data_IF_125080007991
#
_entry.id   IF_125080007991
#
_cell.length_a   1.000
_cell.length_b   1.000
_cell.length_c   1.000
_cell.angle_alpha   90.00
_cell.angle_beta   90.00
_cell.angle_gamma   90.00
#
_symmetry.space_group_name_H-M   'P 1'
#
loop_
_entity.id
_entity.type
_entity.pdbx_description
1 polymer ?
#
# COMPACT_ATOMS: atom_id res chain seq x y z
N UNK A 1 -19.96 15.22 13.82
CA UNK A 1 -19.59 13.69 13.93
C UNK A 1 -18.81 13.02 12.63
N UNK A 2 -18.02 12.89 12.19
CA UNK A 2 -17.50 12.43 11.02
C UNK A 2 -17.62 10.73 10.80
N UNK A 3 -18.22 10.03 10.75
CA UNK A 3 -18.83 8.86 10.49
C UNK A 3 -17.03 8.16 9.76
N UNK A 4 -16.75 7.44 10.92
CA UNK A 4 -15.20 7.01 9.91
C UNK A 4 -15.40 5.10 10.38
N UNK A 5 -16.36 4.81 10.71
CA UNK A 5 -16.41 3.43 11.18
C UNK A 5 -16.88 2.97 9.66
N UNK A 6 -16.19 2.03 9.28
CA UNK A 6 -16.53 1.47 7.61
C UNK A 6 -17.21 0.15 8.61
N UNK A 7 -18.15 -0.36 7.52
CA UNK A 7 -19.43 -1.28 7.79
C UNK A 7 -18.32 -3.02 7.32
N UNK A 8 -18.25 -3.76 8.33
CA UNK A 8 -17.38 -4.48 7.79
C UNK A 8 -18.86 -5.56 6.86
N UNK A 9 -19.55 -5.28 6.84
CA UNK A 9 -20.64 -5.96 5.86
C UNK A 9 -20.81 -5.70 4.57
N UNK A 10 -20.13 -4.44 4.15
CA UNK A 10 -20.22 -3.83 3.05
C UNK A 10 -18.59 -4.44 2.23
N UNK A 11 -17.87 -5.54 2.55
CA UNK A 11 -16.25 -5.27 2.19
C UNK A 11 -16.96 -6.17 0.72
N UNK A 12 -16.04 -5.56 0.35
CA UNK A 12 -16.50 -5.85 -1.72
C UNK A 12 -15.12 -6.73 -1.99
N UNK A 13 -16.00 -8.29 -2.48
CA UNK A 13 -14.71 -8.89 -2.58
C UNK A 13 -13.50 -8.56 -4.05
N UNK A 14 -12.77 -8.60 -3.88
CA UNK A 14 -12.31 -8.29 -5.43
C UNK A 14 -12.69 -9.66 -6.39
N UNK A 15 -13.31 -9.77 -7.57
CA UNK A 15 -13.29 -11.09 -8.43
C UNK A 15 -12.60 -10.74 -9.83
N UNK A 16 -11.46 -11.03 -9.30
CA UNK A 16 -10.60 -10.80 -10.68
C UNK A 16 -9.57 -12.11 -11.26
N UNK A 17 -9.32 -11.96 -12.29
CA UNK A 17 -7.87 -12.64 -13.08
C UNK A 17 -6.73 -11.75 -12.53
N UNK A 18 -5.48 -12.36 -12.27
CA UNK A 18 -4.09 -12.60 -11.65
C UNK A 18 -3.82 -10.84 -12.42
N UNK A 19 -3.76 -10.02 -11.28
CA UNK A 19 -3.24 -9.16 -12.21
C UNK A 19 -1.41 -9.17 -12.36
N UNK A 20 -0.97 -8.85 -13.87
CA UNK A 20 0.16 -9.25 -13.88
C UNK A 20 1.48 -7.71 -13.18
N UNK A 21 1.03 -6.88 -13.00
CA UNK A 21 1.66 -5.60 -12.26
C UNK A 21 1.51 -5.57 -10.58
N UNK A 22 0.77 -6.71 -10.30
CA UNK A 22 0.71 -6.13 -8.86
C UNK A 22 1.98 -5.64 -8.19
N UNK A 23 1.79 -5.46 -6.88
CA UNK A 23 2.80 -4.98 -5.62
C UNK A 23 2.63 -5.73 -4.25
N UNK A 24 3.75 -6.33 -4.19
CA UNK A 24 3.86 -6.67 -2.73
C UNK A 24 3.33 -5.45 -1.93
N UNK A 25 2.31 -6.39 -0.64
CA UNK A 25 1.89 -5.92 0.31
C UNK A 25 3.43 -5.96 1.53
N UNK A 26 4.55 -5.14 1.35
CA UNK A 26 5.89 -5.05 2.01
C UNK A 26 6.56 -3.25 2.01
N UNK A 27 7.37 -3.31 3.29
CA UNK A 27 8.03 -2.01 3.59
C UNK A 27 9.17 -2.56 2.70
N UNK A 28 9.03 -1.83 1.40
CA UNK A 28 9.92 -1.96 0.28
C UNK A 28 11.30 -0.66 0.13
N UNK A 29 10.52 0.63 1.16
CA UNK A 29 11.26 2.04 0.87
C UNK A 29 11.06 2.48 2.33
N UNK A 30 12.00 3.22 3.05
CA UNK A 30 11.62 3.82 4.13
C UNK A 30 10.77 4.94 3.30
N UNK A 31 9.08 5.38 4.49
CA UNK A 31 8.26 5.92 3.95
C UNK A 31 8.63 7.35 4.48
N UNK A 32 7.75 8.37 3.41
CA UNK A 32 7.92 10.07 4.21
C UNK A 32 7.60 9.97 5.62
N UNK A 33 8.17 10.79 6.45
CA UNK A 33 7.40 11.28 7.62
C UNK A 33 6.26 11.99 7.50
N UNK A 34 5.13 11.73 8.02
CA UNK A 34 3.78 12.45 8.45
C UNK A 34 4.23 14.06 9.12
N UNK A 35 4.46 15.44 8.61
CA UNK A 35 4.98 16.04 9.30
C UNK A 35 3.46 16.30 10.29
N UNK A 36 3.52 16.65 11.15
CA UNK A 36 1.94 17.66 11.88
C UNK A 36 1.67 18.70 11.42
N UNK A 37 2.46 19.38 10.72
CA UNK A 37 2.02 20.47 9.58
C UNK A 37 1.20 20.14 8.59
N UNK A 38 0.62 19.70 8.17
CA UNK A 38 -0.74 18.48 7.29
C UNK A 38 -1.80 17.93 8.39
N UNK A 39 -1.62 18.10 9.28
CA UNK A 39 -2.74 17.37 10.24
C UNK A 39 -4.22 18.01 9.62
N UNK A 40 -4.51 19.31 9.51
CA UNK A 40 -5.24 20.09 9.04
C UNK A 40 -5.61 19.37 7.40
N UNK A 41 -4.96 18.86 6.64
CA UNK A 41 -5.51 18.41 5.19
C UNK A 41 -6.13 17.03 5.50
N UNK A 42 -6.03 16.26 7.23
CA UNK A 42 -6.49 15.18 7.56
C UNK A 42 -8.08 15.11 8.21
N UNK A 43 -8.77 14.03 7.77
CA UNK A 43 -10.39 14.33 8.58
C UNK A 43 -9.64 13.60 9.63
N UNK A 44 -9.02 12.78 10.06
CA UNK A 44 -8.76 11.70 11.48
C UNK A 44 -7.04 11.18 11.01
N UNK A 45 -6.32 11.14 11.81
CA UNK A 45 -4.89 10.67 11.72
C UNK A 45 -4.37 10.54 13.31
N UNK A 46 -4.46 9.49 14.02
CA UNK A 46 -3.99 8.50 14.92
C UNK A 46 -3.50 6.98 15.13
N UNK A 47 -3.57 6.61 16.12
CA UNK A 47 -3.55 4.96 16.41
C UNK A 47 -4.44 4.09 15.64
N UNK A 48 -5.55 4.61 15.06
CA UNK A 48 -7.14 3.66 14.72
C UNK A 48 -7.47 3.96 13.54
N UNK A 49 -6.92 5.18 12.98
CA UNK A 49 -7.76 5.72 11.88
C UNK A 49 -6.42 6.72 10.98
N UNK A 50 -6.68 6.22 9.72
CA UNK A 50 -5.49 7.21 8.93
C UNK A 50 -6.81 7.60 7.53
N UNK A 51 -7.29 9.12 7.73
CA UNK A 51 -8.37 8.73 7.13
C UNK A 51 -8.23 10.79 6.31
N UNK A 52 -8.29 11.34 5.18
CA UNK A 52 -8.36 11.82 4.84
C UNK A 52 -9.23 12.39 2.99
N UNK A 53 -10.04 13.26 2.70
CA UNK A 53 -10.46 13.94 1.36
C UNK A 53 -9.77 14.18 0.59
N UNK A 54 -9.96 13.08 -0.52
CA UNK A 54 -8.78 13.02 -1.80
C UNK A 54 -9.50 13.97 -2.46
N UNK A 55 -10.23 14.66 -2.40
CA UNK A 55 -10.84 15.67 -3.50
C UNK A 55 -10.21 17.17 -3.38
N UNK A 56 -9.63 17.15 -4.39
CA UNK A 56 -9.26 18.55 -4.91
C UNK A 56 -10.54 19.97 -5.55
N UNK A 57 -11.28 19.79 -4.74
CA UNK A 57 -12.29 21.17 -4.80
C UNK A 57 -12.06 21.95 -5.11
N UNK A 58 -11.09 22.95 -4.83
CA UNK A 58 -10.21 23.75 -5.28
C UNK A 58 -9.80 23.94 -6.53
N UNK A 59 -9.03 22.92 -6.99
CA UNK A 59 -8.54 22.57 -8.08
C UNK A 59 -9.53 22.51 -9.05
N UNK A 60 -10.25 21.71 -9.32
CA UNK A 60 -11.52 21.47 -9.93
C UNK A 60 -12.18 21.87 -10.09
N UNK A 61 -12.59 23.09 -9.18
CA UNK A 61 -13.43 24.27 -9.69
C UNK A 61 -12.71 25.24 -10.21
N UNK A 62 -11.77 25.80 -9.80
CA UNK A 62 -10.91 26.69 -10.75
C UNK A 62 -10.15 26.12 -12.29
N UNK A 63 -10.19 25.30 -12.49
CA UNK A 63 -9.69 24.37 -13.71
C UNK A 63 -11.23 24.50 -14.52
N UNK A 64 -12.16 23.85 -13.80
CA UNK A 64 -13.50 24.02 -14.46
C UNK A 64 -14.20 25.51 -14.87
N UNK A 65 -13.80 26.32 -14.14
CA UNK A 65 -14.03 28.04 -14.31
C UNK A 65 -13.13 28.17 -15.27
N UNK A 66 -11.78 28.76 -14.78
CA UNK A 66 -10.54 28.67 -15.96
C UNK A 66 -10.89 28.39 -17.26
N UNK A 67 -11.23 27.10 -18.11
CA UNK A 67 -11.79 26.54 -19.34
C UNK A 67 -13.02 26.83 -19.33
N UNK A 68 -14.51 27.20 -19.02
CA UNK A 68 -15.34 28.21 -19.26
C UNK A 68 -15.12 29.61 -19.85
N UNK A 69 -14.00 30.22 -18.66
CA UNK A 69 -13.94 31.72 -18.78
C UNK A 69 -13.09 31.76 -20.47
N UNK A 70 -12.05 30.89 -20.87
CA UNK A 70 -11.30 30.67 -21.89
C UNK A 70 -11.87 30.26 -22.88
N UNK A 71 -13.17 29.17 -23.12
CA UNK A 71 -13.80 28.95 -23.79
C UNK A 71 -14.98 30.31 -24.54
N UNK A 72 -15.45 31.17 -23.57
CA UNK A 72 -16.21 32.21 -23.61
C UNK A 72 -15.47 33.54 -24.54
N UNK A 73 -13.72 33.82 -23.90
CA UNK A 73 -12.99 34.55 -24.41
C UNK A 73 -13.09 34.37 -25.69
N UNK A 74 -12.38 33.16 -26.38
CA UNK A 74 -12.08 32.28 -27.47
C UNK A 74 -13.04 32.84 -28.08
N UNK A 75 -14.39 32.64 -27.90
CA UNK A 75 -15.51 32.79 -29.13
C UNK A 75 -15.73 33.82 -29.29
N UNK A 76 -15.75 34.90 -28.50
CA UNK A 76 -15.67 36.30 -29.39
C UNK A 76 -14.62 36.83 -29.94
N UNK A 77 -13.15 36.54 -29.35
CA UNK A 77 -12.04 36.93 -29.90
C UNK A 77 -12.29 36.18 -31.34
N UNK A 78 -13.08 35.17 -32.14
CA UNK A 78 -12.83 34.43 -32.96
C UNK A 78 -14.11 35.11 -33.84
N UNK A 79 -14.88 36.19 -33.15
CA UNK A 79 -16.10 37.18 -34.19
C UNK A 79 -17.31 36.08 -33.92
N UNK A 80 -17.25 35.49 -32.75
CA UNK A 80 -18.07 35.33 -32.55
C UNK A 80 -19.41 36.04 -31.54
N UNK A 81 -20.86 35.85 -31.99
CA UNK A 81 -21.57 36.52 -31.17
C UNK A 81 -22.50 35.63 -30.65
N UNK A 82 -22.98 36.09 -29.68
CA UNK A 82 -24.11 35.21 -28.82
C UNK A 82 -25.49 34.25 -29.66
N UNK A 83 -25.54 34.22 -30.82
CA UNK A 83 -25.85 33.55 -31.72
C UNK A 83 -25.19 33.06 -32.90
N UNK A 84 -23.80 33.64 -33.24
CA UNK A 84 -23.62 33.03 -34.65
C UNK A 84 -21.91 33.27 -34.29
N UNK A 85 -21.47 32.16 -35.10
CA UNK A 85 -19.44 32.02 -34.80
C UNK A 85 -19.32 30.84 -34.59
N UNK A 86 -18.29 30.21 -34.36
CA UNK A 86 -17.68 29.01 -34.33
C UNK A 86 -17.91 27.82 -32.85
N UNK A 87 -19.46 28.10 -32.51
CA UNK A 87 -19.88 27.15 -31.65
C UNK A 87 -19.68 25.36 -31.77
N UNK A 88 -19.46 25.14 -32.36
CA UNK A 88 -19.28 23.71 -32.58
C UNK A 88 -17.53 23.52 -31.68
N UNK A 89 -16.56 24.14 -32.13
CA UNK A 89 -15.44 24.26 -31.33
C UNK A 89 -15.38 24.44 -29.74
N UNK A 90 -15.53 26.19 -29.81
CA UNK A 90 -15.78 27.21 -28.42
C UNK A 90 -17.00 26.23 -27.49
N UNK A 91 -18.12 25.71 -27.89
CA UNK A 91 -18.87 25.06 -27.35
C UNK A 91 -18.49 23.49 -26.67
N UNK A 92 -17.53 22.74 -27.84
CA UNK A 92 -16.86 21.67 -27.18
C UNK A 92 -16.06 22.00 -25.81
N UNK A 93 -15.28 22.74 -25.85
CA UNK A 93 -14.22 23.27 -24.83
C UNK A 93 -15.40 23.55 -23.62
N UNK A 94 -16.45 24.34 -23.81
CA UNK A 94 -17.19 24.99 -22.81
C UNK A 94 -17.61 23.78 -22.23
N UNK A 95 -18.35 22.43 -23.05
CA UNK A 95 -18.74 21.16 -21.82
C UNK A 95 -18.22 20.92 -21.45
N UNK A 96 -16.41 20.66 -22.13
CA UNK A 96 -15.05 20.14 -21.14
C UNK A 96 -15.48 20.77 -19.74
N UNK A 97 -15.35 22.33 -19.77
CA UNK A 97 -15.17 23.10 -18.48
C UNK A 97 -16.78 22.72 -17.63
N UNK A 98 -17.80 22.69 -18.21
CA UNK A 98 -18.87 22.58 -17.56
C UNK A 98 -18.95 20.73 -16.54
N UNK A 99 -18.23 19.85 -17.60
CA UNK A 99 -18.06 18.64 -16.64
C UNK A 99 -17.28 18.62 -15.46
N UNK A 100 -16.37 19.49 -15.62
CA UNK A 100 -16.07 19.80 -14.12
C UNK A 100 -16.93 20.11 -12.98
N UNK A 101 -17.65 21.01 -13.54
CA UNK A 101 -18.82 21.67 -12.52
C UNK A 101 -19.56 20.59 -11.76
N UNK A 102 -20.15 19.57 -13.41
CA UNK A 102 -20.77 18.90 -12.73
C UNK A 102 -20.18 17.28 -12.18
N UNK A 103 -18.97 17.14 -12.10
CA UNK A 103 -18.07 16.69 -10.93
C UNK A 103 -18.72 16.63 -9.65
N UNK A 104 -18.38 18.21 -9.66
CA UNK A 104 -18.57 18.36 -8.31
C UNK A 104 -19.96 18.33 -7.66
N UNK A 105 -20.96 17.92 -8.07
CA UNK A 105 -22.35 17.89 -8.08
C UNK A 105 -22.44 16.70 -7.66
N UNK A 106 -21.77 15.59 -8.61
CA UNK A 106 -22.58 14.21 -8.67
C UNK A 106 -21.40 13.15 -8.01
N UNK A 107 -20.47 13.31 -7.56
CA UNK A 107 -19.44 12.62 -6.67
C UNK A 107 -19.55 13.23 -5.10
N UNK A 108 -20.00 12.09 -4.09
CA UNK A 108 -20.47 12.31 -2.89
C UNK A 108 -19.19 12.18 -2.04
N UNK A 109 -19.14 10.69 -2.15
CA UNK A 109 -18.13 9.54 -1.13
C UNK A 109 -16.62 9.48 -1.72
N UNK A 110 -15.73 10.33 -1.23
CA UNK A 110 -14.53 10.70 -1.75
C UNK A 110 -13.05 10.63 -0.96
N UNK A 111 -13.48 9.75 0.46
CA UNK A 111 -12.92 9.51 1.64
C UNK A 111 -11.68 8.36 1.44
N UNK A 112 -10.79 8.66 1.74
CA UNK A 112 -9.45 7.06 1.76
C UNK A 112 -9.73 6.93 3.22
N UNK A 113 -10.14 6.08 3.83
CA UNK A 113 -10.03 5.61 5.39
C UNK A 113 -9.23 4.24 5.46
N UNK A 114 -8.20 3.91 6.30
CA UNK A 114 -7.09 3.43 6.51
C UNK A 114 -7.81 3.10 7.97
N UNK A 115 -8.80 1.81 8.63
CA UNK A 115 -9.25 1.26 9.55
C UNK A 115 -7.75 0.18 9.91
N UNK A 116 -7.02 0.69 10.62
CA UNK A 116 -5.86 -0.23 11.30
C UNK A 116 -6.00 -1.05 11.73
N UNK A 117 -6.53 -0.77 13.21
CA UNK A 117 -7.38 -1.82 13.73
C UNK A 117 -7.89 -2.85 13.19
N UNK A 118 -9.13 -2.44 12.76
CA UNK A 118 -9.83 -3.82 12.03
C UNK A 118 -9.35 -4.24 10.28
N UNK A 119 -8.65 -3.86 9.89
CA UNK A 119 -7.31 -4.28 8.74
C UNK A 119 -8.39 -4.00 7.51
N UNK A 120 -9.00 -2.97 7.67
CA UNK A 120 -9.57 -2.54 6.63
C UNK A 120 -9.43 -1.07 5.92
N UNK A 121 -9.45 -1.50 4.49
CA UNK A 121 -9.25 -0.38 3.34
C UNK A 121 -10.42 -0.14 2.84
N UNK A 122 -10.36 1.39 2.58
CA UNK A 122 -11.60 1.54 2.06
C UNK A 122 -11.20 3.53 1.23
N UNK A 123 -11.71 2.93 -0.22
CA UNK A 123 -10.93 4.03 -1.39
C UNK A 123 -12.60 4.77 -1.99
N UNK A 124 -12.26 6.12 -2.46
CA UNK A 124 -13.80 6.34 -3.70
C UNK A 124 -13.72 5.73 -5.03
N UNK A 125 -15.02 5.75 -5.33
CA UNK A 125 -14.84 4.52 -6.88
C UNK A 125 -15.30 6.04 -7.79
N UNK A 126 -14.80 6.47 -8.43
CA UNK A 126 -15.43 7.78 -9.72
C UNK A 126 -16.40 7.18 -10.30
N UNK A 127 -16.87 5.63 -10.29
CA UNK A 127 -18.04 5.65 -11.53
C UNK A 127 -19.41 5.12 -10.31
N UNK A 128 -18.83 5.25 -8.50
CA UNK A 128 -20.04 4.83 -7.96
C UNK A 128 -19.72 6.13 -6.57
N UNK A 129 -21.15 6.65 -5.94
CA UNK A 129 -21.06 6.98 -4.84
C UNK A 129 -20.55 6.33 -3.36
N UNK A 130 -20.67 5.16 -3.70
CA UNK A 130 -20.25 4.06 -2.74
C UNK A 130 -19.13 3.64 -2.56
N UNK A 131 -18.03 4.15 -2.04
CA UNK A 131 -16.98 3.73 -1.36
C UNK A 131 -16.05 1.94 -1.96
N UNK A 132 -15.27 1.48 -2.12
CA UNK A 132 -14.80 0.57 -2.35
C UNK A 132 -14.68 0.21 -0.52
N UNK A 133 -15.13 -0.88 -0.56
CA UNK A 133 -14.20 -1.57 1.22
C UNK A 133 -13.57 -3.01 0.63
N UNK A 134 -12.27 -3.13 1.10
CA UNK A 134 -11.50 -4.40 1.24
C UNK A 134 -10.96 -4.72 2.90
N UNK A 135 -9.90 -6.15 2.92
CA UNK A 135 -9.63 -6.35 3.52
C UNK A 135 -8.05 -5.89 3.31
N UNK A 136 -7.17 -4.95 4.20
CA UNK A 136 -6.20 -4.73 3.49
C UNK A 136 -5.23 -5.85 2.99
N UNK A 137 -5.29 -6.83 3.82
CA UNK A 137 -4.35 -7.94 3.29
C UNK A 137 -5.40 -8.73 2.34
N UNK A 138 -6.13 -8.34 1.31
CA UNK A 138 -7.04 -8.56 0.31
C UNK A 138 -6.46 -7.79 -0.76
N UNK A 139 -6.18 -6.17 -0.42
CA UNK A 139 -5.61 -5.36 -1.31
C UNK A 139 -5.42 -5.27 -2.45
N UNK A 140 -5.28 -5.20 -3.76
CA UNK A 140 -4.43 -5.14 -4.84
C UNK A 140 -4.32 -3.34 -5.26
N UNK A 141 -2.81 -3.66 -5.01
CA UNK A 141 -1.95 -1.94 -5.44
C UNK A 141 -1.05 -2.44 -6.75
N UNK A 142 -1.49 -1.53 -8.18
CA UNK A 142 -0.71 -1.73 -8.73
C UNK A 142 0.16 -0.66 -9.47
N UNK A 143 1.05 -1.23 -9.86
CA UNK A 143 1.93 0.55 -10.64
C UNK A 143 1.55 0.66 -11.84
N UNK A 144 0.79 1.46 -11.90
CA UNK A 144 -0.40 2.04 -13.56
C UNK A 144 0.79 3.28 -14.24
N UNK A 145 1.29 2.96 -15.50
CA UNK A 145 1.90 4.55 -15.82
C UNK A 145 0.67 5.09 -16.69
N UNK A 146 -0.29 5.43 -15.73
CA UNK A 146 -1.52 6.58 -15.90
C UNK A 146 -1.74 7.99 -15.25
N UNK A 147 -0.29 8.22 -15.15
CA UNK A 147 -0.28 9.50 -14.07
C UNK A 147 -0.14 10.36 -15.78
N UNK A 148 -0.23 12.24 -15.15
CA UNK A 148 0.15 12.74 -16.67
C UNK A 148 1.72 12.51 -16.84
N UNK A 149 1.78 12.68 -18.39
CA UNK A 149 2.78 11.99 -18.91
C UNK A 149 3.61 10.94 -18.80
N UNK A 150 2.68 9.55 -18.22
CA UNK A 150 3.39 8.45 -18.08
C UNK A 150 3.90 8.36 -17.21
N UNK A 151 3.68 9.04 -15.89
CA UNK A 151 4.28 8.82 -14.63
C UNK A 151 3.97 7.61 -13.99
N UNK A 152 4.60 7.08 -13.39
CA UNK A 152 4.42 5.74 -12.29
C UNK A 152 3.02 6.52 -11.53
N UNK A 153 2.60 5.35 -10.92
CA UNK A 153 1.25 5.71 -10.42
C UNK A 153 0.59 4.85 -9.34
N UNK A 154 0.22 5.01 -7.96
CA UNK A 154 0.18 3.79 -7.25
C UNK A 154 -1.44 4.05 -7.42
N UNK A 155 -1.82 2.64 -7.60
CA UNK A 155 -3.07 2.80 -8.14
C UNK A 155 -4.24 1.29 -7.30
N UNK A 156 -5.32 1.45 -6.81
CA UNK A 156 -6.22 0.56 -6.79
C UNK A 156 -7.27 0.28 -7.92
N UNK A 157 -7.46 -1.38 -8.27
CA UNK A 157 -7.91 -1.33 -9.23
C UNK A 157 -9.28 -1.26 -8.97
N UNK A 158 -10.58 -1.02 -9.41
CA UNK A 158 -12.00 -1.17 -9.09
C UNK A 158 -12.36 -2.73 -9.67
N UNK A 159 -11.42 -3.19 -10.83
CA UNK A 159 -11.59 -4.28 -11.82
C UNK A 159 -10.52 -4.66 -12.44
N UNK A 160 -10.47 -5.73 -12.79
CA UNK A 160 -9.64 -6.47 -14.05
C UNK A 160 -8.71 -5.84 -15.02
N UNK A 161 -9.39 -4.80 -15.28
CA UNK A 161 -9.33 -3.60 -16.14
C UNK A 161 -8.15 -2.82 -15.31
N UNK A 162 -6.60 -2.69 -15.63
CA UNK A 162 -5.84 -2.05 -15.11
C UNK A 162 -6.11 -0.34 -15.01
N UNK A 163 -7.09 -0.44 -16.08
CA UNK A 163 -7.21 1.11 -16.97
C UNK A 163 -8.56 1.96 -15.69
N UNK A 164 -9.04 0.90 -14.90
CA UNK A 164 -10.58 1.46 -14.09
C UNK A 164 -10.01 1.45 -12.62
N UNK A 165 -9.47 2.38 -11.51
CA UNK A 165 -9.01 2.33 -10.71
C UNK A 165 -8.59 3.45 -9.99
N UNK A 166 -8.70 3.80 -8.48
CA UNK A 166 -8.34 4.97 -7.37
C UNK A 166 -6.88 4.92 -7.69
N UNK A 167 -6.73 5.97 -8.16
CA UNK A 167 -5.02 6.84 -7.93
C UNK A 167 -4.48 7.06 -7.00
N UNK A 168 -3.90 7.43 -6.08
CA UNK A 168 -3.21 7.80 -4.90
C UNK A 168 -2.36 8.52 -4.72
N UNK A 169 -1.35 8.59 -5.53
CA UNK A 169 0.06 9.48 -5.56
C UNK A 169 1.17 9.09 -6.94
N UNK A 170 1.03 10.03 -7.66
CA UNK A 170 1.84 10.19 -9.00
C UNK A 170 3.66 10.19 -8.70
N UNK A 171 3.97 10.24 -7.41
CA UNK A 171 5.20 10.45 -7.04
C UNK A 171 5.93 9.64 -5.92
N UNK A 172 6.83 8.45 -6.26
CA UNK A 172 7.19 7.65 -5.23
C UNK A 172 6.34 6.58 -5.17
N UNK A 173 5.85 5.93 -6.05
CA UNK A 173 4.66 4.45 -5.38
C UNK A 173 5.25 3.94 -4.61
N UNK A 174 6.52 3.28 -4.24
CA UNK A 174 7.09 2.40 -3.44
C UNK A 174 7.00 3.22 -1.66
N UNK A 175 7.52 3.85 -1.86
CA UNK A 175 7.63 4.64 -0.50
C UNK A 175 6.14 4.86 -0.18
N UNK A 176 4.98 5.63 -1.00
CA UNK A 176 4.00 5.56 -0.63
C UNK A 176 3.00 3.86 0.15
N UNK A 177 3.26 3.41 -0.63
CA UNK A 177 2.95 1.68 -0.71
C UNK A 177 3.19 1.23 1.01
N UNK A 178 4.51 1.49 0.95
CA UNK A 178 5.75 0.96 2.17
C UNK A 178 4.93 1.58 3.68
N UNK A 179 4.23 3.14 3.26
CA UNK A 179 3.99 4.32 4.47
C UNK A 179 2.51 3.16 4.67
N UNK A 180 1.42 3.12 4.13
CA UNK A 180 0.08 2.18 3.71
C UNK A 180 0.20 0.86 4.42
N UNK A 181 1.22 -0.02 4.16
CA UNK A 181 1.96 -1.35 4.54
C UNK A 181 1.88 -1.33 6.22
N UNK A 182 2.95 -0.65 6.41
CA UNK A 182 3.52 0.06 7.70
C UNK A 182 2.32 0.50 9.08
N UNK A 183 1.52 1.63 8.32
CA UNK A 183 0.57 1.90 9.12
C UNK A 183 -0.68 0.90 9.59
N UNK A 184 -0.52 0.05 8.09
CA UNK A 184 -2.21 -1.06 8.60
C UNK A 184 -1.26 -2.19 9.14
N UNK A 185 0.21 -2.21 9.33
CA UNK A 185 0.72 -3.06 10.29
C UNK A 185 0.17 -2.77 11.43
N UNK A 186 -0.59 -3.25 11.74
CA UNK A 186 -1.65 -2.97 13.82
C UNK A 186 0.20 -3.50 14.66
N UNK A 187 0.52 -4.88 14.43
CA UNK A 187 1.73 -4.95 15.40
C UNK A 187 3.27 -4.53 15.22
N UNK A 188 3.27 -3.42 14.46
CA UNK A 188 4.39 -2.78 14.09
C UNK A 188 4.25 -1.21 14.65
N UNK A 189 5.18 -0.58 15.18
CA UNK A 189 5.06 0.95 15.74
C UNK A 189 4.76 1.51 14.95
N UNK A 190 3.85 3.20 15.23
CA UNK A 190 3.39 3.37 13.99
C UNK A 190 4.36 4.18 12.84
N UNK A 191 4.29 4.42 11.85
CA UNK A 191 5.27 4.89 10.91
C UNK A 191 6.07 6.43 11.34
N UNK A 192 7.14 6.69 10.55
CA UNK A 192 7.50 8.08 10.66
C UNK A 192 6.80 9.38 10.71
N UNK A 193 7.31 9.91 11.48
CA UNK A 193 6.25 11.23 11.61
C UNK A 193 6.24 12.12 12.99
N UNK A 194 6.03 13.01 13.18
CA UNK A 194 5.47 13.91 14.39
C UNK A 194 4.24 13.92 14.51
N UNK A 195 3.46 13.75 13.72
CA UNK A 195 1.91 13.49 13.17
C UNK A 195 1.57 12.85 14.15
N UNK A 196 2.03 11.04 14.55
CA UNK A 196 1.93 10.10 15.43
C UNK A 196 2.67 9.94 16.67
N UNK A 197 3.46 11.14 16.82
CA UNK A 197 4.34 10.99 18.25
C UNK A 197 3.28 11.12 19.83
N UNK A 198 2.09 11.97 19.54
CA UNK A 198 1.09 11.67 20.84
C UNK A 198 0.46 10.49 20.63
N UNK A 199 0.30 9.65 20.03
CA UNK A 199 -0.54 8.09 19.77
C UNK A 199 0.79 6.92 20.32
N UNK A 200 2.38 7.09 20.10
CA UNK A 200 2.86 6.46 20.23
C UNK A 200 2.90 5.36 21.58
N UNK A 201 2.62 6.04 22.45
CA UNK A 201 2.64 5.42 23.81
C UNK A 201 1.30 4.95 23.80
N UNK A 202 0.60 5.22 23.70
CA UNK A 202 -0.61 3.97 23.56
C UNK A 202 -0.71 3.22 22.95
N UNK A 203 -0.46 3.27 21.93
CA UNK A 203 -0.15 1.80 20.54
C UNK A 203 1.16 1.06 21.18
N UNK A 204 1.73 1.32 21.76
CA UNK A 204 3.32 0.60 22.48
C UNK A 204 2.31 -0.12 23.69
N UNK A 205 1.54 0.01 24.50
CA UNK A 205 1.29 -0.19 25.63
C UNK A 205 -0.14 -1.03 25.19
N UNK A 206 -1.39 -0.84 24.10
CA UNK A 206 -2.01 -1.63 23.71
C UNK A 206 -0.77 -3.02 23.07
N UNK A 207 0.23 -3.21 22.36
CA UNK A 207 0.77 -3.88 21.52
C UNK A 207 1.77 -5.05 22.66
N UNK A 208 2.06 -4.29 23.70
CA UNK A 208 2.90 -4.83 25.00
C UNK A 208 1.49 -5.60 25.59
N UNK A 209 0.67 -5.56 26.01
CA UNK A 209 -0.67 -5.90 26.45
C UNK A 209 -1.24 -7.36 25.31
N UNK A 210 -0.87 -7.05 24.09
CA UNK A 210 -1.02 -8.07 23.51
C UNK A 210 0.16 -9.06 23.63
N UNK A 211 1.13 -9.15 24.18
CA UNK A 211 2.21 -9.96 23.86
C UNK A 211 2.92 -9.45 22.60
N UNK A 212 3.30 -8.07 22.29
CA UNK A 212 4.22 -7.72 20.64
C UNK A 212 3.59 -9.34 19.98
N UNK A 213 2.50 -9.24 19.61
CA UNK A 213 2.25 -10.40 18.19
C UNK A 213 3.61 -9.69 17.45
N UNK A 214 3.68 -11.05 16.74
CA UNK A 214 4.50 -10.80 15.30
C UNK A 214 3.77 -9.48 13.92
N UNK A 215 4.92 -9.18 13.07
CA UNK A 215 4.18 -8.33 12.12
C UNK A 215 3.50 -9.17 11.21
N UNK A 216 2.60 -8.31 10.14
CA UNK A 216 1.66 -8.56 9.36
C UNK A 216 2.22 -8.86 8.14
N UNK A 217 3.15 -7.53 7.87
CA UNK A 217 3.64 -7.96 6.93
C UNK A 217 5.16 -7.34 6.61
N UNK A 218 5.71 -7.96 5.73
CA UNK A 218 7.29 -7.79 5.71
C UNK A 218 8.03 -6.48 5.58
N UNK A 219 9.37 -6.28 5.67
CA UNK A 219 10.17 -5.13 5.30
C UNK A 219 11.37 -5.63 4.37
N UNK A 220 11.84 -4.81 3.37
CA UNK A 220 13.17 -5.28 2.69
C UNK A 220 14.13 -4.92 3.11
N UNK A 221 14.51 -4.96 4.55
CA UNK A 221 15.43 -4.53 5.38
C UNK A 221 15.56 -3.21 5.96
N UNK A 222 13.72 -2.76 6.11
CA UNK A 222 13.84 -1.43 6.53
C UNK A 222 13.37 -1.73 8.13
N UNK A 223 14.03 -0.97 9.33
CA UNK A 223 14.21 -1.32 10.84
C UNK A 223 12.66 -0.33 10.59
N UNK A 224 12.00 -0.95 11.57
CA UNK A 224 10.81 -0.23 12.01
C UNK A 224 11.04 -0.01 14.00
N UNK A 225 11.78 1.05 14.53
CA UNK A 225 12.14 1.42 15.65
C UNK A 225 11.12 1.55 16.56
N UNK A 226 11.05 1.22 17.70
CA UNK A 226 9.88 1.77 18.49
C UNK A 226 10.37 3.60 18.83
N UNK A 227 9.60 4.26 19.62
CA UNK A 227 9.80 5.71 19.95
C UNK A 227 11.62 6.04 20.73
N UNK A 228 11.27 5.04 21.67
CA UNK A 228 12.14 5.27 22.90
C UNK A 228 13.26 3.69 22.56
N UNK A 229 14.44 3.71 23.00
CA UNK A 229 15.25 2.50 23.14
C UNK A 229 15.08 1.39 23.85
N UNK A 230 14.38 1.95 25.31
CA UNK A 230 14.18 1.12 26.35
C UNK A 230 12.88 0.14 25.57
N UNK A 231 12.35 0.88 24.96
CA UNK A 231 10.60 0.41 24.22
C UNK A 231 11.29 -0.40 23.44
N UNK A 232 11.84 -0.24 22.24
CA UNK A 232 12.73 -1.51 21.55
C UNK A 232 13.53 -2.42 22.20
N UNK A 233 14.06 -2.26 23.07
CA UNK A 233 15.17 -3.51 23.89
C UNK A 233 13.71 -4.26 24.55
N UNK A 234 12.54 -3.87 25.20
CA UNK A 234 11.21 -4.76 25.23
C UNK A 234 10.69 -5.82 23.78
N UNK A 235 10.27 -4.94 23.14
CA UNK A 235 9.97 -5.99 22.00
C UNK A 235 10.61 -6.51 21.50
N UNK A 236 12.25 -6.45 21.45
CA UNK A 236 13.30 -7.39 21.17
C UNK A 236 13.40 -8.42 21.64
N UNK A 237 12.54 -8.25 23.17
CA UNK A 237 12.72 -9.84 23.66
C UNK A 237 11.95 -11.00 23.08
N UNK A 238 10.45 -10.43 22.21
CA UNK A 238 9.71 -11.17 21.38
C UNK A 238 9.80 -11.61 20.01
N UNK A 239 10.84 -10.79 19.32
CA UNK A 239 10.72 -10.44 17.96
C UNK A 239 11.65 -9.97 17.46
N UNK A 240 12.16 -9.56 16.75
CA UNK A 240 13.22 -8.34 15.98
C UNK A 240 13.32 -8.70 14.46
N UNK A 241 13.37 -7.16 14.20
CA UNK A 241 12.71 -7.15 12.64
C UNK A 241 13.63 -7.66 11.54
N UNK A 242 14.97 -8.54 11.71
CA UNK A 242 16.00 -8.95 11.00
C UNK A 242 14.86 -10.26 10.37
N UNK A 243 14.14 -10.78 11.10
CA UNK A 243 13.37 -12.26 11.26
C UNK A 243 12.29 -11.76 10.71
N UNK A 244 11.50 -10.56 9.60
CA UNK A 244 10.42 -10.28 8.98
C UNK A 244 10.98 -9.10 7.70
N UNK A 245 12.54 -9.78 7.40
CA UNK A 245 13.11 -8.99 6.23
C UNK A 245 12.69 -9.91 5.28
N UNK A 246 11.80 -9.67 4.32
CA UNK A 246 11.47 -10.00 3.21
C UNK A 246 12.94 -10.19 2.46
N UNK A 247 13.48 -11.19 1.45
CA UNK A 247 14.88 -11.64 0.58
C UNK A 247 14.57 -10.19 -0.41
N UNK A 248 15.91 -10.00 -0.64
CA UNK A 248 15.85 -8.91 -1.47
C UNK A 248 16.47 -10.08 -2.84
N UNK A 249 15.26 -10.30 -3.62
CA UNK A 249 15.35 -11.10 -4.53
C UNK A 249 13.62 -11.10 -5.41
N UNK A 250 13.92 -11.80 -6.58
CA UNK A 250 12.58 -12.37 -7.07
C UNK A 250 12.05 -13.07 -7.38
N UNK A 251 10.30 -12.85 -6.56
CA UNK A 251 9.51 -14.08 -6.16
C UNK A 251 8.08 -14.15 -6.68
N UNK A 252 7.72 -15.55 -7.04
CA UNK A 252 6.77 -15.91 -7.28
C UNK A 252 5.44 -15.01 -5.73
N UNK A 253 4.16 -14.16 -6.75
CA UNK A 253 3.22 -13.30 -5.71
C UNK A 253 2.85 -14.52 -5.08
N UNK A 254 2.80 -15.18 -5.18
CA UNK A 254 1.91 -16.83 -4.49
C UNK A 254 3.32 -17.41 -3.59
N UNK A 255 4.14 -17.12 -3.21
CA UNK A 255 5.21 -17.28 -2.66
C UNK A 255 5.31 -17.00 -1.16
N UNK A 256 5.53 -17.72 0.04
CA UNK A 256 5.56 -17.52 1.26
C UNK A 256 7.02 -17.07 1.81
N UNK A 257 7.31 -16.13 2.90
CA UNK A 257 8.63 -16.63 3.50
C UNK A 257 8.27 -17.41 4.80
N UNK A 258 8.86 -18.26 4.90
CA UNK A 258 9.35 -19.09 6.11
C UNK A 258 8.95 -17.88 7.47
N UNK A 259 8.39 -18.56 8.48
CA UNK A 259 8.47 -17.90 9.90
C UNK A 259 7.98 -18.23 10.67
N UNK A 260 9.30 -18.97 11.61
CA UNK A 260 9.17 -19.77 12.64
C UNK A 260 7.29 -20.16 13.34
N UNK A 261 6.56 -19.37 13.72
CA UNK A 261 5.61 -19.13 14.22
C UNK A 261 4.23 -19.52 13.34
N UNK A 262 4.49 -19.67 11.99
CA UNK A 262 3.16 -20.03 10.69
C UNK A 262 4.02 -21.37 10.60
N UNK A 263 5.12 -21.44 10.25
CA UNK A 263 5.76 -23.32 10.05
C UNK A 263 6.35 -23.73 11.08
N UNK A 264 5.24 -23.84 11.95
CA UNK A 264 5.73 -24.74 13.25
C UNK A 264 6.12 -26.29 12.61
N UNK A 265 6.13 -26.62 11.86
CA UNK A 265 6.06 -28.10 11.72
C UNK A 265 7.27 -28.23 10.95
N UNK A 266 8.02 -27.18 10.72
CA UNK A 266 9.48 -27.00 10.15
C UNK A 266 10.39 -27.76 10.79
N UNK A 267 11.36 -28.50 10.66
CA UNK A 267 13.01 -28.97 11.52
C UNK A 267 13.63 -27.95 11.47
N UNK A 268 14.49 -27.63 12.55
CA UNK A 268 16.02 -26.95 12.22
C UNK A 268 17.09 -27.61 11.97
N UNK A 269 17.30 -27.40 11.03
CA UNK A 269 18.73 -27.63 10.20
C UNK A 269 19.42 -27.11 9.48
N UNK A 270 21.16 -27.31 9.54
CA UNK A 270 22.33 -26.25 9.26
C UNK A 270 22.60 -26.58 7.56
N UNK A 271 22.72 -25.50 6.98
CA UNK A 271 22.73 -25.28 5.43
C UNK A 271 23.75 -25.88 5.33
N UNK A 272 24.43 -26.46 4.62
CA UNK A 272 26.27 -26.97 3.98
C UNK A 272 27.06 -27.87 5.09
N UNK A 273 27.28 -28.99 3.88
CA UNK A 273 27.97 -29.76 4.29
C UNK A 273 29.57 -29.08 4.26
N UNK A 274 30.44 -29.28 5.69
CA UNK A 274 31.50 -28.96 5.58
C UNK A 274 32.62 -27.48 4.36
N UNK A 275 32.78 -26.96 5.12
CA UNK A 275 33.92 -26.22 4.53
C UNK A 275 33.28 -24.63 3.82
N UNK A 276 32.05 -24.81 3.18
CA UNK A 276 31.49 -23.24 3.13
C UNK A 276 30.14 -23.47 3.90
N UNK A 277 30.29 -22.50 5.25
CA UNK A 277 28.66 -22.17 6.17
C UNK A 277 28.20 -21.49 4.73
N UNK A 278 27.06 -21.55 3.95
CA UNK A 278 26.24 -20.43 3.60
C UNK A 278 25.51 -19.83 4.26
N UNK A 279 26.51 -18.75 5.32
CA UNK A 279 25.58 -17.90 6.07
C UNK A 279 24.77 -17.06 5.56
N UNK A 280 23.82 -16.53 6.13
CA UNK A 280 22.68 -15.30 5.21
C UNK A 280 22.38 -15.66 3.76
N UNK A 281 21.85 -16.98 3.46
CA UNK A 281 21.94 -17.30 2.04
C UNK A 281 20.22 -16.98 2.29
N UNK A 282 19.54 -17.07 0.88
CA UNK A 282 17.89 -17.07 0.92
C UNK A 282 18.19 -18.97 -0.15
N UNK A 283 17.19 -19.82 0.91
CA UNK A 283 16.57 -20.69 -0.09
C UNK A 283 15.46 -21.04 -0.25
N UNK A 284 15.11 -21.30 -1.40
CA UNK A 284 13.55 -21.45 -2.35
C UNK A 284 12.86 -22.56 -2.25
N UNK A 285 12.08 -23.41 -1.78
CA UNK A 285 11.31 -24.41 -1.43
C UNK A 285 10.11 -24.29 -2.52
N UNK A 286 10.53 -25.54 -3.54
CA UNK A 286 9.34 -25.39 -4.28
C UNK A 286 8.50 -27.08 -4.13
N UNK A 287 7.19 -26.63 -3.99
CA UNK A 287 6.91 -28.08 -3.09
C UNK A 287 5.47 -28.59 -4.21
N UNK A 288 5.47 -29.84 -4.72
CA UNK A 288 5.04 -30.50 -5.68
C UNK A 288 3.45 -29.95 -6.15
N UNK A 289 2.94 -29.75 -4.83
CA UNK A 289 1.59 -28.70 -5.04
C UNK A 289 1.89 -27.38 -6.05
N UNK A 290 2.92 -26.99 -6.11
CA UNK A 290 3.03 -25.35 -6.64
C UNK A 290 3.51 -24.33 -5.40
N UNK A 291 3.48 -24.68 -4.52
CA UNK A 291 3.56 -23.59 -3.56
C UNK A 291 4.95 -23.18 -3.19
N UNK A 292 5.43 -22.03 -3.06
CA UNK A 292 6.87 -21.65 -2.83
C UNK A 292 7.31 -21.19 -1.95
N UNK A 293 8.44 -21.45 -1.22
CA UNK A 293 8.40 -20.82 0.64
C UNK A 293 9.87 -20.51 0.53
N UNK A 294 10.49 -19.36 0.78
CA UNK A 294 11.67 -18.34 1.02
C UNK A 294 12.37 -18.25 2.18
N UNK A 295 13.49 -18.88 2.32
CA UNK A 295 13.99 -19.22 3.68
C UNK A 295 15.28 -18.60 4.27
N UNK A 296 16.03 -17.38 4.71
CA UNK A 296 16.43 -16.84 5.04
C UNK A 296 17.69 -18.10 6.03
N UNK A 297 18.66 -18.25 5.96
CA UNK A 297 19.38 -19.15 6.90
C UNK A 297 20.32 -17.81 8.09
N UNK A 298 20.57 -18.17 8.85
CA UNK A 298 21.29 -17.03 10.10
C UNK A 298 22.70 -16.94 9.76
N UNK A 299 23.49 -16.30 10.07
CA UNK A 299 24.95 -16.22 9.95
C UNK A 299 25.97 -17.86 10.37
N UNK A 300 25.18 -18.83 11.54
CA UNK A 300 25.53 -20.07 10.91
C UNK A 300 25.49 -20.92 10.16
N UNK A 301 24.64 -20.81 9.04
CA UNK A 301 23.78 -21.20 8.08
C UNK A 301 22.79 -22.28 8.66
N UNK A 302 22.01 -21.73 9.76
CA UNK A 302 20.89 -22.56 10.54
C UNK A 302 19.51 -21.95 9.99
N UNK A 303 19.07 -23.24 9.65
CA UNK A 303 17.31 -22.87 9.08
C UNK A 303 16.48 -23.78 9.66
N UNK A 304 15.60 -24.03 8.41
CA UNK A 304 14.07 -25.10 8.28
C UNK A 304 14.09 -25.55 7.61
N UNK A 305 14.07 -27.12 7.74
CA UNK A 305 13.36 -28.15 6.39
C UNK A 305 11.96 -28.24 6.79
N UNK A 306 11.26 -27.91 5.38
CA UNK A 306 9.82 -28.60 5.66
C UNK A 306 9.73 -30.26 6.43
N UNK A 307 8.76 -30.46 6.70
CA UNK A 307 8.15 -31.75 6.97
C UNK A 307 8.66 -32.74 6.27
N UNK A 308 9.33 -34.24 6.47
CA UNK A 308 9.68 -35.08 5.29
C UNK A 308 9.06 -35.23 4.83
N UNK A 309 6.93 -35.32 4.94
CA UNK A 309 6.40 -36.11 4.22
C UNK A 309 5.43 -35.28 2.98
N UNK A 310 6.05 -34.14 2.95
CA UNK A 310 6.28 -33.31 1.92
C UNK A 310 7.46 -33.43 1.05
N UNK A 311 6.81 -33.40 -0.13
CA UNK A 311 8.01 -33.54 -1.46
C UNK A 311 8.16 -32.18 -2.11
N UNK A 312 9.76 -31.86 -1.88
CA UNK A 312 9.66 -30.09 -2.22
C UNK A 312 11.46 -30.24 -2.79
N UNK A 313 11.36 -29.62 -3.85
CA UNK A 313 12.53 -28.97 -4.28
C UNK A 313 13.15 -28.02 -3.64
N UNK A 314 14.75 -27.87 -3.22
CA UNK A 314 15.64 -27.03 -2.54
C UNK A 314 16.18 -26.06 -3.47
N UNK A 315 16.71 -24.81 -4.21
CA UNK A 315 17.50 -24.02 -4.40
C UNK A 315 17.96 -23.29 -3.86
N UNK A 316 19.52 -22.75 -3.64
CA UNK A 316 19.92 -21.43 -2.75
C UNK A 316 20.00 -20.81 -3.76
N UNK A 317 19.92 -19.21 -3.56
CA UNK A 317 19.88 -18.07 -4.30
C UNK A 317 20.86 -17.20 -4.37
N UNK A 318 21.40 -16.70 -5.29
CA UNK A 318 22.24 -15.78 -5.07
C UNK A 318 21.91 -14.41 -5.80
N UNK A 319 22.22 -13.50 -4.80
CA UNK A 319 21.43 -12.27 -4.55
C UNK A 319 21.75 -10.88 -5.50
N UNK A 320 22.28 -11.85 -7.40
CA UNK A 320 22.75 -10.90 -8.24
C UNK A 320 21.11 -11.14 -9.07
N UNK A 321 19.88 -11.67 -8.41
CA UNK A 321 18.91 -11.72 -9.45
C UNK A 321 17.90 -10.38 -9.17
N UNK A 322 18.55 -9.60 -9.14
CA UNK A 322 17.67 -8.28 -8.41
C UNK A 322 16.99 -7.75 -9.76
N UNK A 323 15.92 -7.36 -9.30
CA UNK A 323 15.25 -6.04 -10.78
C UNK A 323 15.85 -4.70 -10.61
N UNK A 324 16.57 -4.37 -11.69
CA UNK A 324 16.13 -3.18 -12.18
C UNK A 324 14.78 -2.54 -12.88
#
# INVERSE_FOLDING_TARGET
MIDIKLDKNKITTFKGKKHKKVLFLEIAKKPYDIKSSFLKEFICINDEYYAFDYYDFKGDLQTGLGIIIFSVVLHFWAGGGLVTGPFWITGLIFLVGLSFIIKLLVIKEKKLIMDRLGGLFSYPNYWSNTPVIVNFKDAIFINAAQGKMGTPTLMAPYSNWSINGFVFIIVDVISQLSFYVWYMDKNRPLPPGDAFDPYRQKDFERRKAEGFPPPLYYSCGIPTPEATPEQQAEREQYWKDEEYYAPDIKRPKDSEIFNKRTHKSWNPCVFGKKEAVFANKWYEFTFANGKVVYMLTNEKGEGFLPPEDEKYEVASLTLKDTWF
#
